data_IF_486291980221
#
_entry.id   IF_486291980221
#
_cell.length_a   1.000
_cell.length_b   1.000
_cell.length_c   1.000
_cell.angle_alpha   90.00
_cell.angle_beta   90.00
_cell.angle_gamma   90.00
#
_symmetry.space_group_name_H-M   'P 1'
#
loop_
_entity.id
_entity.type
_entity.pdbx_description
1 polymer ?
#
# COMPACT_ATOMS: atom_id res chain seq x y z
N UNK A 1 15.45 -5.24 0.95
CA UNK A 1 14.36 -4.04 1.58
C UNK A 1 12.86 -4.17 1.86
N UNK A 2 12.70 -3.60 3.17
CA UNK A 2 11.17 -3.72 2.97
C UNK A 2 10.62 -2.45 2.73
N UNK A 3 9.64 -2.96 2.11
CA UNK A 3 9.04 -1.56 1.71
C UNK A 3 7.46 -1.97 2.37
N UNK A 4 6.55 -0.42 2.18
CA UNK A 4 5.14 -0.38 2.84
C UNK A 4 4.54 0.51 1.85
N UNK A 5 3.49 0.44 0.79
CA UNK A 5 2.88 0.67 0.46
C UNK A 5 1.35 0.97 1.44
N UNK A 6 0.83 2.14 1.05
CA UNK A 6 -0.18 2.68 2.02
C UNK A 6 -1.51 3.10 0.83
N UNK A 7 -2.62 2.27 0.90
CA UNK A 7 -3.45 2.56 -0.25
C UNK A 7 -3.36 1.61 -1.05
N UNK A 8 -4.66 0.58 -1.53
CA UNK A 8 -4.25 -0.64 -2.49
C UNK A 8 -5.21 0.15 -3.88
N UNK A 9 -5.46 1.52 -4.20
CA UNK A 9 -6.03 1.68 -5.51
C UNK A 9 -4.81 1.01 -6.49
N UNK A 10 -5.00 2.00 -7.50
CA UNK A 10 -4.41 1.73 -9.22
C UNK A 10 -2.89 1.98 -8.87
N UNK A 11 -2.18 2.89 -7.80
CA UNK A 11 -0.84 3.25 -8.36
C UNK A 11 -0.83 2.85 -6.73
N UNK A 12 -0.88 2.59 -6.14
CA UNK A 12 -0.26 1.61 -4.83
C UNK A 12 -0.06 0.38 -5.36
N UNK A 13 -1.05 -0.25 -5.26
CA UNK A 13 -1.36 -1.69 -6.36
C UNK A 13 -0.24 -2.05 -7.39
N UNK A 14 -0.21 -1.62 -7.95
CA UNK A 14 0.85 -1.66 -9.50
C UNK A 14 2.54 -1.36 -8.72
N UNK A 15 2.50 -0.41 -7.85
CA UNK A 15 4.06 0.12 -7.23
C UNK A 15 4.24 -1.21 -7.22
N UNK A 16 3.26 -1.27 -5.43
CA UNK A 16 3.35 -2.49 -4.97
C UNK A 16 4.20 -4.27 -5.11
N UNK A 17 2.84 -4.54 -6.46
CA UNK A 17 3.73 -5.62 -6.86
C UNK A 17 4.90 -6.01 -8.00
N UNK A 18 5.10 -4.51 -8.27
CA UNK A 18 6.31 -4.06 -9.11
C UNK A 18 7.76 -4.40 -8.13
N UNK A 19 7.52 -3.26 -7.14
CA UNK A 19 8.98 -3.94 -6.32
C UNK A 19 8.79 -5.43 -5.49
N UNK A 20 7.82 -6.16 -5.30
CA UNK A 20 8.00 -7.24 -5.23
C UNK A 20 8.30 -7.73 -6.31
N UNK A 21 8.15 -8.10 -7.52
CA UNK A 21 8.70 -8.68 -8.75
C UNK A 21 10.40 -8.75 -8.34
N UNK A 22 10.94 -7.02 -7.63
CA UNK A 22 12.56 -6.58 -8.18
C UNK A 22 12.98 -7.36 -7.19
N UNK A 23 12.26 -8.10 -6.19
CA UNK A 23 13.01 -8.87 -5.03
C UNK A 23 12.60 -7.99 -3.45
N UNK A 24 12.56 -7.30 -3.22
CA UNK A 24 11.80 -6.48 -2.32
C UNK A 24 10.78 -6.88 -1.29
N UNK A 25 10.35 -7.11 0.02
CA UNK A 25 9.53 -7.74 0.86
C UNK A 25 8.68 -6.07 1.01
N UNK A 26 7.59 -6.71 0.25
CA UNK A 26 6.26 -5.48 0.12
C UNK A 26 5.13 -6.10 0.86
N UNK A 27 4.93 -4.76 2.05
CA UNK A 27 3.56 -5.04 2.93
C UNK A 27 3.12 -3.89 1.61
N UNK A 28 1.15 -4.33 1.60
CA UNK A 28 0.41 -3.21 0.41
C UNK A 28 -1.00 -2.64 1.89
N UNK A 29 -0.69 -2.02 2.57
CA UNK A 29 -1.93 -1.71 4.39
C UNK A 29 -2.70 -0.39 3.18
N UNK A 30 -3.59 -1.41 3.97
CA UNK A 30 -5.17 -0.14 3.39
C UNK A 30 -6.22 -0.45 4.74
N UNK A 31 -7.21 0.45 5.01
CA UNK A 31 -7.93 0.34 6.28
C UNK A 31 -9.17 -0.42 5.52
N UNK A 32 -9.49 -0.32 4.34
CA UNK A 32 -10.36 -1.19 3.76
C UNK A 32 -10.75 -2.44 3.82
N UNK A 33 -10.86 -3.21 4.63
CA UNK A 33 -10.80 -4.60 4.88
C UNK A 33 -11.66 -5.30 4.20
N UNK A 34 -12.37 -5.22 3.58
CA UNK A 34 -13.01 -5.47 2.32
C UNK A 34 -11.68 -5.58 1.05
N UNK A 35 -11.40 -4.83 0.81
CA UNK A 35 -9.95 -4.68 -0.14
C UNK A 35 -8.86 -5.31 -0.33
N UNK A 36 -8.59 -5.68 1.27
CA UNK A 36 -7.53 -6.40 1.29
C UNK A 36 -8.33 -8.06 1.73
N UNK A 37 -9.15 -8.24 2.38
CA UNK A 37 -9.53 -9.89 2.15
C UNK A 37 -9.57 -9.69 0.72
N UNK A 38 -10.19 -9.36 -0.34
CA UNK A 38 -10.09 -10.22 -1.73
C UNK A 38 -8.32 -9.92 -2.31
N UNK A 39 -7.53 -9.24 -1.85
CA UNK A 39 -6.30 -9.21 -2.73
C UNK A 39 -5.68 -10.12 -2.08
N UNK A 40 -5.91 -11.09 -0.57
CA UNK A 40 -5.47 -12.05 -0.11
C UNK A 40 -5.69 -13.47 -0.96
N UNK A 41 -6.88 -13.34 -1.74
CA UNK A 41 -7.37 -14.05 -2.40
C UNK A 41 -7.09 -14.02 -4.05
N UNK A 42 -6.45 -12.84 -3.93
CA UNK A 42 -5.74 -12.83 -5.35
C UNK A 42 -7.42 -12.30 -6.56
N UNK A 43 -8.24 -11.38 -5.74
CA UNK A 43 -9.07 -11.12 -6.36
C UNK A 43 -8.77 -9.57 -6.22
N UNK A 44 -8.56 -8.79 -8.06
CA UNK A 44 -8.26 -7.59 -7.78
C UNK A 44 -9.42 -6.33 -7.91
N UNK A 45 -9.49 -5.24 -7.34
CA UNK A 45 -10.76 -4.60 -7.78
C UNK A 45 -10.42 -3.28 -8.99
N UNK A 46 -9.31 -3.89 -9.80
CA UNK A 46 -8.54 -3.17 -10.83
C UNK A 46 -8.42 -4.08 -12.13
N UNK A 47 -8.96 -3.58 -13.28
CA UNK A 47 -8.47 -4.84 -14.12
C UNK A 47 -7.47 -4.12 -15.17
N UNK A 48 -6.42 -4.93 -14.79
CA UNK A 48 -5.14 -4.48 -15.29
C UNK A 48 -4.46 -5.74 -16.24
N UNK A 49 -3.63 -5.48 -17.12
CA UNK A 49 -3.53 -7.16 -17.96
C UNK A 49 -1.99 -7.22 -17.39
N UNK A 50 -1.82 -8.83 -16.74
CA UNK A 50 -0.35 -9.03 -16.51
C UNK A 50 -0.73 -8.81 -14.96
N UNK A 51 -1.38 -8.27 -14.11
CA UNK A 51 -0.96 -7.51 -12.67
C UNK A 51 -1.92 -8.47 -12.07
N UNK A 52 -2.84 -9.33 -12.57
CA UNK A 52 -3.33 -10.69 -11.21
C UNK A 52 -1.95 -12.08 -11.24
N UNK A 53 -1.33 -12.16 -12.72
CA UNK A 53 -0.25 -13.48 -12.65
C UNK A 53 0.84 -12.60 -11.78
N UNK A 54 1.23 -11.00 -11.45
CA UNK A 54 1.99 -10.85 -10.54
C UNK A 54 1.89 -10.47 -9.47
N UNK A 55 0.60 -10.15 -8.95
CA UNK A 55 -0.01 -10.50 -7.77
C UNK A 55 0.28 -11.89 -7.06
N UNK A 56 -0.30 -12.59 -7.68
CA UNK A 56 -0.81 -13.78 -7.25
C UNK A 56 0.74 -14.57 -6.93
N UNK A 57 2.08 -14.67 -7.97
CA UNK A 57 3.02 -14.68 -8.14
C UNK A 57 3.67 -14.38 -6.89
N UNK A 58 3.98 -13.27 -6.43
CA UNK A 58 4.63 -12.43 -5.35
C UNK A 58 3.95 -12.91 -3.70
N UNK A 59 2.45 -12.87 -3.90
CA UNK A 59 2.06 -13.66 -2.65
C UNK A 59 2.40 -15.05 -2.20
N UNK A 60 2.51 -15.75 -3.25
CA UNK A 60 2.83 -16.90 -3.30
C UNK A 60 3.95 -17.55 -2.63
N UNK A 61 5.29 -16.63 -3.39
CA UNK A 61 6.77 -16.66 -2.54
C UNK A 61 7.10 -15.47 -1.38
N UNK A 62 5.61 -14.93 -0.87
CA UNK A 62 6.25 -14.03 0.65
C UNK A 62 6.38 -13.05 0.18
N UNK A 63 6.69 -12.47 -1.08
CA UNK A 63 7.57 -11.08 -1.30
C UNK A 63 6.43 -10.18 -1.27
N UNK A 64 4.98 -10.27 -1.26
CA UNK A 64 3.83 -8.99 -1.57
C UNK A 64 2.96 -9.76 0.15
N UNK A 65 2.67 -8.98 0.39
CA UNK A 65 1.73 -9.11 1.87
C UNK A 65 0.21 -8.38 2.08
N UNK A 66 -0.53 -8.43 2.59
CA UNK A 66 -1.50 -7.39 1.99
C UNK A 66 -2.52 -7.03 3.57
N UNK A 67 -2.41 -6.23 4.16
CA UNK A 67 -2.87 -5.96 5.62
C UNK A 67 -3.86 -4.59 5.63
N UNK A 68 -4.82 -5.11 6.48
CA UNK A 68 -5.43 -3.55 6.81
C UNK A 68 -4.61 -2.69 8.12
N UNK A 69 -3.59 -3.70 9.09
CA UNK A 69 -3.12 -3.03 9.61
C UNK A 69 -2.05 -1.83 9.40
N UNK A 70 -2.26 -0.92 9.25
CA UNK A 70 -1.23 0.50 8.69
C UNK A 70 -0.18 0.68 9.79
N UNK A 71 -0.48 0.16 11.12
CA UNK A 71 0.55 0.82 12.04
C UNK A 71 1.80 -0.01 11.78
N UNK A 72 1.38 -0.96 12.00
CA UNK A 72 2.09 -2.43 12.13
C UNK A 72 3.31 -2.48 10.51
N UNK A 73 2.41 -2.40 10.03
CA UNK A 73 2.65 -2.22 8.51
C UNK A 73 4.39 -1.03 8.75
N UNK A 74 3.98 -0.14 8.94
CA UNK A 74 4.95 1.24 8.99
C UNK A 74 6.16 0.82 9.98
N UNK A 75 5.94 0.06 11.13
CA UNK A 75 6.94 0.11 12.51
C UNK A 75 8.14 -1.06 11.43
N UNK A 76 7.64 -1.74 10.25
CA UNK A 76 8.95 -2.78 10.07
C UNK A 76 9.58 -2.46 8.35
N UNK A 77 8.81 -1.24 8.23
CA UNK A 77 9.37 -0.68 7.13
C UNK A 77 10.66 0.12 7.01
N UNK A 78 11.09 0.47 5.90
CA UNK A 78 12.22 1.25 5.24
C UNK A 78 11.96 2.09 4.41
N UNK A 79 10.85 1.69 3.66
CA UNK A 79 10.70 3.01 3.02
C UNK A 79 8.86 2.67 2.88
N UNK A 80 8.32 4.14 2.69
CA UNK A 80 6.90 3.82 2.65
C UNK A 80 6.56 5.13 1.65
N UNK A 81 5.48 4.56 1.09
CA UNK A 81 4.69 5.12 -0.49
C UNK A 81 3.39 5.46 0.51
N UNK A 82 3.11 6.55 0.43
CA UNK A 82 1.89 7.13 0.45
C UNK A 82 1.00 6.55 -1.19
N UNK A 83 -0.17 6.21 -0.99
CA UNK A 83 -0.67 6.13 -2.11
C UNK A 83 -2.12 6.08 -1.89
N UNK A 84 -2.32 6.54 -1.12
CA UNK A 84 -3.87 7.07 -0.86
C UNK A 84 -4.64 7.66 -1.61
N UNK A 85 -6.00 7.83 -2.27
CA UNK A 85 -6.51 8.57 -3.30
C UNK A 85 -6.80 10.26 -2.38
N UNK A 86 -6.84 11.01 -3.36
CA UNK A 86 -6.94 12.19 -3.37
C UNK A 86 -8.08 13.07 -3.58
N UNK A 87 -9.34 12.28 -3.47
CA UNK A 87 -11.08 12.83 -4.22
C UNK A 87 -10.93 14.33 -3.81
N UNK A 88 -11.63 14.87 -4.76
CA UNK A 88 -11.77 16.17 -4.77
C UNK A 88 -13.18 16.70 -3.89
N UNK A 89 -12.93 18.10 -3.24
CA UNK A 89 -14.16 18.40 -2.07
C UNK A 89 -14.78 19.28 -2.93
N UNK A 90 -16.08 19.23 -2.23
CA UNK A 90 -16.78 20.40 -2.80
C UNK A 90 -16.93 21.76 -3.74
N UNK A 91 -15.52 21.90 -3.14
CA UNK A 91 -15.21 23.27 -4.40
C UNK A 91 -14.03 23.43 -5.16
N UNK A 92 -13.60 21.60 -5.14
CA UNK A 92 -13.23 21.14 -6.52
C UNK A 92 -11.90 21.27 -6.03
N UNK A 93 -11.07 21.35 -4.67
CA UNK A 93 -10.00 21.29 -4.81
C UNK A 93 -9.50 19.91 -4.11
N UNK A 94 -8.44 19.18 -4.02
CA UNK A 94 -8.14 18.04 -3.62
C UNK A 94 -8.11 17.96 -2.03
N UNK A 95 -9.12 16.44 -1.75
CA UNK A 95 -8.86 16.42 -0.36
C UNK A 95 -7.90 15.80 0.15
N UNK A 96 -7.36 15.95 1.14
CA UNK A 96 -6.14 15.75 1.49
C UNK A 96 -5.95 14.90 2.84
N UNK A 97 -7.45 14.82 3.28
CA UNK A 97 -7.73 14.15 4.90
C UNK A 97 -6.72 13.14 4.64
N UNK A 98 -6.89 11.70 4.23
CA UNK A 98 -6.65 10.52 3.41
C UNK A 98 -4.88 10.75 4.18
N UNK A 99 -3.81 11.43 3.28
CA UNK A 99 -2.83 11.44 3.16
C UNK A 99 -2.32 12.51 4.32
N UNK A 100 -3.03 13.18 5.64
CA UNK A 100 -2.65 13.12 6.69
C UNK A 100 -2.79 12.50 7.44
N UNK A 101 -3.88 11.70 7.25
CA UNK A 101 -4.17 10.55 8.27
C UNK A 101 -3.29 9.66 8.23
N UNK A 102 -2.77 9.49 7.27
CA UNK A 102 -1.21 8.54 6.88
C UNK A 102 -0.35 8.95 7.45
N UNK A 103 0.17 10.04 7.02
CA UNK A 103 1.27 10.86 7.56
C UNK A 103 1.21 10.53 8.94
N UNK A 104 0.20 10.92 9.87
CA UNK A 104 0.47 11.52 11.45
C UNK A 104 0.54 9.76 11.96
N UNK A 105 0.14 8.52 11.27
CA UNK A 105 0.36 7.41 11.59
C UNK A 105 1.91 6.99 11.14
N UNK A 106 2.11 7.18 10.55
CA UNK A 106 3.80 7.05 9.92
C UNK A 106 4.61 7.78 11.22
N UNK A 107 4.16 9.30 12.09
CA UNK A 107 5.08 10.18 12.86
C UNK A 107 4.64 9.15 14.52
N UNK A 108 4.02 8.48 15.02
CA UNK A 108 3.35 7.90 15.64
C UNK A 108 4.06 6.44 16.26
N UNK A 109 3.95 5.68 14.98
CA UNK A 109 4.70 4.37 15.13
C UNK A 109 5.74 4.24 14.53
N UNK A 110 6.83 5.29 13.87
CA UNK A 110 8.07 4.91 13.65
C UNK A 110 8.65 5.06 14.45
N UNK A 111 9.50 3.43 14.72
CA UNK A 111 10.52 2.99 15.55
C UNK A 111 12.24 3.49 15.38
N UNK A 112 12.30 3.51 13.69
CA UNK A 112 13.18 4.11 13.42
C UNK A 112 13.18 4.97 12.21
N UNK A 113 14.70 5.43 11.80
CA UNK A 113 14.68 6.22 10.64
C UNK A 113 14.37 5.72 9.48
N UNK A 114 13.35 6.11 8.54
CA UNK A 114 13.13 6.00 7.44
C UNK A 114 12.74 6.67 6.40
N UNK A 115 12.39 6.69 5.34
CA UNK A 115 11.70 7.15 3.71
C UNK A 115 10.55 7.40 3.81
N UNK A 116 9.99 8.02 3.36
CA UNK A 116 8.52 8.41 3.15
C UNK A 116 8.86 8.69 1.98
N UNK A 117 8.06 8.71 0.93
CA UNK A 117 7.47 8.96 -0.66
C UNK A 117 6.06 9.62 -0.96
N UNK A 118 5.26 10.48 -1.33
CA UNK A 118 4.10 10.46 -1.22
C UNK A 118 3.94 10.94 -3.21
#
# INVERSE_FOLDING_TARGET
MNITVVGTGYVGLVAGACFAETGSQVVCADVNQKKIDGLKQNILPIYEPGLNSLVERNQAQCRLVFTPAVASAVESADVVFIAVGTPPDEDGSADLSYVLAVAETIGKHQSRELVVVT
#
